data_IF_889439393708
#
_entry.id   IF_889439393708
#
_cell.length_a   1.000
_cell.length_b   1.000
_cell.length_c   1.000
_cell.angle_alpha   90.00
_cell.angle_beta   90.00
_cell.angle_gamma   90.00
#
_symmetry.space_group_name_H-M   'P 1'
#
loop_
_entity.id
_entity.type
_entity.pdbx_description
1 polymer ?
#
# COMPACT_ATOMS: atom_id res chain seq x y z
N UNK A 1 -54.75 51.11 11.35
CA UNK A 1 -53.95 49.58 12.09
C UNK A 1 -53.06 48.55 11.09
N UNK A 2 -53.33 48.69 9.80
CA UNK A 2 -52.15 48.24 8.65
C UNK A 2 -50.98 48.51 8.42
N UNK A 3 -51.08 50.25 8.63
CA UNK A 3 -49.67 50.72 8.49
C UNK A 3 -48.54 50.58 9.73
N UNK A 4 -49.32 50.18 11.05
CA UNK A 4 -48.90 50.14 12.16
C UNK A 4 -47.97 48.54 11.89
N UNK A 5 -48.60 47.52 11.63
CA UNK A 5 -48.68 46.37 11.22
C UNK A 5 -47.15 46.21 10.56
N UNK A 6 -47.36 46.96 9.41
CA UNK A 6 -45.96 47.18 8.50
C UNK A 6 -44.80 47.07 8.65
N UNK A 7 -44.89 48.07 9.39
CA UNK A 7 -43.84 48.72 10.38
C UNK A 7 -43.07 47.93 11.02
N UNK A 8 -43.67 46.92 12.15
CA UNK A 8 -43.61 46.19 13.27
C UNK A 8 -43.07 45.04 12.42
N UNK A 9 -43.67 44.32 11.28
CA UNK A 9 -43.04 43.45 10.32
C UNK A 9 -41.77 44.02 9.93
N UNK A 10 -41.13 44.99 9.66
CA UNK A 10 -40.51 45.84 8.69
C UNK A 10 -39.22 45.80 9.67
N UNK A 11 -39.57 46.32 10.97
CA UNK A 11 -38.57 46.11 11.96
C UNK A 11 -38.08 44.80 12.18
N UNK A 12 -38.91 44.14 12.55
CA UNK A 12 -38.71 42.68 13.05
C UNK A 12 -37.87 41.49 11.54
N UNK A 13 -37.77 42.08 10.84
CA UNK A 13 -37.21 41.25 9.32
C UNK A 13 -35.58 42.39 9.70
N UNK A 14 -35.49 43.62 10.17
CA UNK A 14 -33.87 43.92 10.34
C UNK A 14 -33.42 43.48 11.26
N UNK A 15 -33.86 43.48 12.31
CA UNK A 15 -33.21 42.68 13.54
C UNK A 15 -32.57 41.15 13.15
N UNK A 16 -33.01 40.80 12.57
CA UNK A 16 -32.86 38.76 11.93
C UNK A 16 -31.33 38.91 11.08
N UNK A 17 -31.00 39.96 10.58
CA UNK A 17 -29.33 40.12 9.67
C UNK A 17 -28.17 40.27 10.47
N UNK A 18 -28.66 40.37 11.93
CA UNK A 18 -27.12 40.85 12.85
C UNK A 18 -26.69 39.95 13.54
N UNK A 19 -26.72 38.24 13.13
CA UNK A 19 -25.99 37.44 14.35
C UNK A 19 -25.42 36.34 12.91
N UNK A 20 -24.40 36.53 12.35
CA UNK A 20 -23.76 35.34 11.97
C UNK A 20 -21.95 36.44 11.82
N UNK A 21 -21.91 36.04 13.55
CA UNK A 21 -20.32 36.43 13.87
C UNK A 21 -19.98 34.81 13.36
N UNK A 22 -18.70 34.98 12.12
CA UNK A 22 -18.22 34.33 12.13
C UNK A 22 -17.07 34.26 13.11
N UNK A 23 -16.95 33.24 13.84
CA UNK A 23 -15.98 32.37 14.34
C UNK A 23 -15.01 32.76 13.81
N UNK A 24 -13.99 33.41 13.92
CA UNK A 24 -13.10 33.46 13.23
C UNK A 24 -11.45 32.88 13.92
N UNK A 25 -12.14 31.35 13.37
CA UNK A 25 -11.20 30.37 14.66
C UNK A 25 -9.80 30.62 14.20
N UNK A 26 -9.21 30.65 15.55
CA UNK A 26 -8.03 31.41 15.92
C UNK A 26 -7.13 30.39 14.79
N UNK A 27 -6.15 30.90 14.53
CA UNK A 27 -5.00 30.15 13.58
C UNK A 27 -4.09 29.60 14.23
N UNK A 28 -3.56 28.58 14.13
CA UNK A 28 -2.13 28.25 14.43
C UNK A 28 -1.25 28.02 13.57
N UNK A 29 -0.15 28.77 13.86
CA UNK A 29 1.17 28.58 12.60
C UNK A 29 2.36 28.22 13.12
N UNK A 30 3.30 27.91 12.37
CA UNK A 30 4.36 26.82 12.96
C UNK A 30 5.26 26.81 11.43
N UNK A 31 6.34 26.15 11.65
CA UNK A 31 6.90 25.75 10.20
C UNK A 31 7.82 24.24 11.26
N UNK A 32 7.24 23.20 9.79
CA UNK A 32 8.21 22.02 10.14
C UNK A 32 9.66 21.86 9.74
N UNK A 33 10.40 21.13 10.25
CA UNK A 33 11.80 21.38 10.37
C UNK A 33 12.55 19.68 10.20
N UNK A 34 13.70 19.68 9.76
CA UNK A 34 14.41 18.24 9.78
C UNK A 34 15.51 18.78 11.34
N UNK A 35 15.89 17.51 12.19
CA UNK A 35 16.93 17.39 12.75
C UNK A 35 18.00 18.86 12.06
N UNK A 36 18.52 18.95 10.85
CA UNK A 36 19.17 20.18 10.26
C UNK A 36 18.59 21.34 10.39
N UNK A 37 17.54 21.77 10.90
CA UNK A 37 16.86 22.65 10.64
C UNK A 37 16.64 22.87 9.17
N UNK A 38 16.12 22.16 8.02
CA UNK A 38 16.37 22.14 6.97
C UNK A 38 14.74 21.78 6.77
N UNK A 39 13.90 22.96 5.86
CA UNK A 39 12.20 22.90 5.97
C UNK A 39 11.90 21.87 5.27
N UNK A 40 10.87 21.35 5.57
CA UNK A 40 10.26 19.73 5.29
C UNK A 40 8.82 20.32 4.57
N UNK A 41 8.96 20.28 3.23
CA UNK A 41 8.10 20.53 1.64
C UNK A 41 7.11 19.35 2.08
N UNK A 42 5.82 19.96 2.13
CA UNK A 42 3.98 18.63 2.69
C UNK A 42 4.57 17.91 3.52
N UNK A 43 4.65 18.15 4.52
CA UNK A 43 4.76 17.54 5.85
C UNK A 43 2.67 17.57 6.13
N UNK A 44 2.21 16.64 6.23
CA UNK A 44 0.85 16.80 7.20
C UNK A 44 0.73 17.41 8.40
N UNK A 45 0.09 18.34 8.67
CA UNK A 45 -0.07 18.67 10.08
C UNK A 45 -1.60 19.03 10.04
N UNK A 46 -2.35 17.92 11.48
CA UNK A 46 -3.52 18.13 11.55
C UNK A 46 -3.69 17.86 13.26
N UNK A 47 -4.87 18.28 13.70
CA UNK A 47 -5.39 17.87 14.88
C UNK A 47 -5.68 16.67 15.25
N UNK A 48 -5.43 15.85 16.23
CA UNK A 48 -5.29 14.84 16.60
C UNK A 48 -6.92 14.05 16.75
N UNK A 49 -7.33 13.49 16.05
CA UNK A 49 -9.09 12.54 16.25
C UNK A 49 -9.62 13.39 15.44
N UNK A 50 -9.31 14.56 14.61
CA UNK A 50 -9.98 15.07 13.27
C UNK A 50 -9.61 15.22 11.91
N UNK A 51 -10.96 15.66 11.15
CA UNK A 51 -10.02 15.61 9.36
C UNK A 51 -9.61 17.45 9.10
N UNK A 52 -9.17 17.56 10.32
CA UNK A 52 -8.68 19.04 10.22
C UNK A 52 -7.43 19.28 10.05
N UNK A 53 -6.72 19.88 9.18
CA UNK A 53 -5.17 19.16 8.82
C UNK A 53 -4.77 20.29 7.00
N UNK A 54 -3.67 20.33 7.19
CA UNK A 54 -2.83 21.58 6.20
C UNK A 54 -2.17 20.86 6.02
N UNK A 55 -1.07 21.30 4.90
CA UNK A 55 0.40 20.53 4.30
C UNK A 55 1.25 22.21 4.61
N UNK A 56 2.50 21.52 5.26
CA UNK A 56 3.85 22.27 5.27
C UNK A 56 4.14 22.89 3.78
N UNK A 57 4.44 24.39 3.23
CA UNK A 57 5.08 24.62 2.12
C UNK A 57 6.44 24.93 1.93
N UNK A 58 6.68 25.18 0.98
CA UNK A 58 8.40 25.21 0.09
C UNK A 58 9.17 25.84 1.09
N UNK A 59 8.60 26.48 1.87
CA UNK A 59 9.92 26.77 3.54
C UNK A 59 9.56 26.08 4.71
N UNK A 60 8.42 25.36 4.53
CA UNK A 60 8.39 24.64 5.59
C UNK A 60 7.21 24.99 6.62
N UNK A 61 6.71 26.18 6.61
CA UNK A 61 5.78 26.63 7.19
C UNK A 61 4.35 26.33 6.81
N UNK A 62 3.40 26.20 8.02
CA UNK A 62 1.78 25.86 7.96
C UNK A 62 1.06 26.65 8.68
N UNK A 63 -0.29 27.08 8.16
CA UNK A 63 -1.10 27.54 8.95
C UNK A 63 -2.56 26.97 9.01
N UNK A 64 -3.08 26.51 10.04
CA UNK A 64 -4.08 25.86 10.50
C UNK A 64 -4.98 26.52 11.40
N UNK A 65 -6.60 26.21 11.01
CA UNK A 65 -7.23 26.86 11.95
C UNK A 65 -7.97 26.21 13.06
N UNK A 66 -7.74 26.60 14.32
CA UNK A 66 -8.13 25.68 15.54
C UNK A 66 -9.84 25.56 15.27
N UNK A 67 -10.18 24.03 15.01
CA UNK A 67 -11.50 23.70 15.40
C UNK A 67 -11.06 22.26 15.98
N UNK A 68 -12.42 22.17 17.12
CA UNK A 68 -12.66 21.78 18.42
C UNK A 68 -11.66 21.38 19.04
N UNK A 69 -12.18 20.73 20.17
CA UNK A 69 -11.52 20.70 21.71
C UNK A 69 -9.56 19.82 21.58
N UNK A 70 -9.75 19.08 20.28
CA UNK A 70 -7.80 18.84 20.45
C UNK A 70 -6.62 20.09 20.62
N UNK A 71 -6.08 19.71 21.65
CA UNK A 71 -5.06 20.37 22.15
C UNK A 71 -3.14 19.92 21.35
N UNK A 72 -3.75 18.83 20.87
CA UNK A 72 -2.59 18.11 20.24
C UNK A 72 -2.52 18.80 18.95
N UNK A 73 -1.28 18.75 18.25
CA UNK A 73 -0.86 18.86 16.66
C UNK A 73 -0.29 17.58 16.20
N UNK A 74 -0.40 17.08 15.11
CA UNK A 74 0.13 15.76 14.84
C UNK A 74 0.84 15.71 13.41
N UNK A 75 1.94 15.83 13.33
CA UNK A 75 2.79 16.13 12.32
C UNK A 75 3.54 15.41 12.04
N UNK A 76 3.16 14.70 10.08
CA UNK A 76 3.96 13.24 9.80
C UNK A 76 4.25 14.09 8.60
N UNK A 77 5.17 12.98 8.19
CA UNK A 77 5.85 13.13 6.95
C UNK A 77 6.64 11.75 6.43
N UNK A 78 6.63 11.06 5.54
CA UNK A 78 7.60 9.90 5.10
C UNK A 78 8.77 9.72 5.10
N UNK A 79 9.08 9.13 5.89
CA UNK A 79 10.64 8.69 6.02
C UNK A 79 10.92 9.62 7.70
N UNK A 80 9.95 10.27 8.02
CA UNK A 80 10.22 10.89 9.58
C UNK A 80 9.29 9.86 10.43
N UNK A 81 9.74 10.09 11.87
CA UNK A 81 8.71 9.56 12.97
C UNK A 81 7.74 10.58 12.89
N UNK A 82 6.27 10.06 13.20
CA UNK A 82 5.21 11.04 13.71
C UNK A 82 5.57 11.73 14.98
N UNK A 83 5.36 13.36 15.07
CA UNK A 83 5.06 14.00 16.23
C UNK A 83 3.89 14.88 16.28
N UNK A 84 4.03 14.15 18.31
CA UNK A 84 2.52 14.86 18.34
C UNK A 84 3.14 16.27 19.69
N UNK A 85 2.82 17.57 19.11
CA UNK A 85 3.05 18.69 20.00
C UNK A 85 1.77 19.17 20.35
N UNK A 86 1.31 19.31 22.12
CA UNK A 86 0.58 20.37 22.43
C UNK A 86 0.82 21.74 22.21
N UNK A 87 -0.29 21.77 22.21
CA UNK A 87 -0.33 23.06 21.51
C UNK A 87 -1.30 24.46 22.41
N UNK A 88 -0.45 25.10 23.22
CA UNK A 88 -1.25 26.00 24.17
C UNK A 88 -1.74 27.20 23.63
N UNK A 89 -2.84 27.84 24.23
CA UNK A 89 -3.67 28.94 23.38
C UNK A 89 -3.20 30.49 23.17
N UNK A 90 -1.87 30.67 23.95
CA UNK A 90 -1.28 31.46 23.29
C UNK A 90 0.24 31.28 22.09
N UNK A 91 0.75 29.74 21.94
CA UNK A 91 1.29 29.65 20.94
C UNK A 91 1.09 30.39 19.67
N UNK A 92 1.43 31.42 19.09
CA UNK A 92 0.53 31.53 17.93
C UNK A 92 1.79 31.62 16.44
N UNK A 93 3.07 31.09 17.12
CA UNK A 93 3.72 30.59 16.41
C UNK A 93 4.82 29.60 16.64
N UNK A 94 4.92 28.29 16.40
CA UNK A 94 5.89 27.01 17.19
C UNK A 94 6.91 26.65 15.48
N UNK A 95 7.88 25.80 16.06
CA UNK A 95 8.67 25.13 15.38
C UNK A 95 8.75 23.54 15.56
N UNK A 96 8.55 22.86 15.05
CA UNK A 96 7.90 21.24 15.08
C UNK A 96 9.45 20.86 13.88
N UNK A 97 10.13 20.38 14.65
CA UNK A 97 11.05 18.97 14.11
C UNK A 97 11.08 17.54 14.12
N UNK A 98 11.28 17.72 13.08
CA UNK A 98 10.53 15.43 12.78
C UNK A 98 12.13 14.80 12.61
N UNK A 99 12.28 14.08 13.32
CA UNK A 99 13.46 13.17 13.40
C UNK A 99 13.22 12.14 12.39
N UNK A 100 14.41 12.08 11.59
CA UNK A 100 14.49 11.27 10.55
C UNK A 100 14.27 9.50 10.92
N UNK A 101 13.42 8.74 10.53
CA UNK A 101 13.24 7.66 10.99
C UNK A 101 14.40 6.81 10.92
N UNK A 102 15.03 7.06 11.79
CA UNK A 102 16.42 6.13 12.32
C UNK A 102 15.71 5.09 12.15
N UNK A 103 16.31 4.23 11.48
CA UNK A 103 15.96 2.64 11.57
C UNK A 103 16.60 1.83 12.68
N UNK A 104 15.02 2.32 13.85
CA UNK A 104 15.52 1.51 15.02
C UNK A 104 15.72 0.02 14.72
N UNK A 105 16.87 -0.74 15.36
CA UNK A 105 17.14 -1.97 15.39
C UNK A 105 15.47 -2.95 16.02
N UNK A 106 14.82 -3.41 14.91
CA UNK A 106 13.22 -3.72 14.42
C UNK A 106 13.73 -4.82 15.68
N UNK A 107 13.06 -4.37 17.05
CA UNK A 107 12.85 -5.50 17.84
C UNK A 107 11.29 -5.95 16.74
N UNK A 108 11.89 -6.87 16.42
CA UNK A 108 11.07 -7.72 15.52
C UNK A 108 9.86 -8.58 16.32
N UNK A 109 8.78 -8.02 17.40
CA UNK A 109 7.56 -8.58 17.93
C UNK A 109 7.43 -9.18 15.96
N UNK A 110 7.54 -10.28 16.26
CA UNK A 110 7.63 -11.34 14.82
C UNK A 110 5.51 -11.85 15.53
N UNK A 111 4.80 -10.77 15.41
CA UNK A 111 3.22 -11.58 15.57
C UNK A 111 2.78 -11.96 13.86
N UNK A 112 2.97 -12.97 13.54
CA UNK A 112 2.21 -13.39 12.31
C UNK A 112 1.15 -13.38 12.29
N UNK A 113 0.50 -12.21 12.05
CA UNK A 113 -1.00 -11.97 11.82
C UNK A 113 -1.42 -12.52 10.72
N UNK A 114 -1.99 -13.27 10.91
CA UNK A 114 -3.06 -14.23 9.96
C UNK A 114 -3.82 -13.31 9.09
N UNK A 115 -3.88 -13.63 7.68
CA UNK A 115 -4.92 -12.91 6.98
C UNK A 115 -4.26 -11.50 6.26
N UNK A 116 -5.59 -11.34 5.61
CA UNK A 116 -5.40 -9.81 4.96
C UNK A 116 -6.02 -9.18 6.18
N UNK A 117 -4.75 -8.08 5.95
CA UNK A 117 -4.74 -7.15 6.56
C UNK A 117 -4.92 -5.69 6.13
N UNK A 118 -5.67 -4.82 6.84
CA UNK A 118 -6.30 -3.56 6.29
C UNK A 118 -5.09 -2.22 7.07
N UNK A 119 -4.51 -1.92 6.25
CA UNK A 119 -3.61 -0.59 6.88
C UNK A 119 -4.52 0.29 7.28
N UNK A 120 -4.59 0.83 8.49
CA UNK A 120 -5.17 1.93 9.25
C UNK A 120 -4.46 3.24 9.29
N UNK A 121 -2.83 3.46 9.13
CA UNK A 121 -1.98 4.50 9.28
C UNK A 121 -1.78 5.15 7.39
N UNK A 122 -2.10 3.88 6.51
CA UNK A 122 -1.50 4.26 5.13
C UNK A 122 -2.43 5.78 4.88
N UNK A 123 -2.31 6.76 3.58
CA UNK A 123 -3.19 7.71 3.02
C UNK A 123 -3.77 6.67 2.09
N UNK A 124 -3.70 6.09 1.91
CA UNK A 124 -4.24 4.86 0.89
C UNK A 124 -4.99 3.88 1.44
N UNK A 125 -6.06 3.57 0.70
CA UNK A 125 -6.54 1.94 1.53
C UNK A 125 -5.73 0.69 0.72
N UNK A 126 -4.51 0.47 1.46
CA UNK A 126 -3.69 -0.43 1.53
C UNK A 126 -4.33 -1.67 2.11
N UNK A 127 -4.01 -3.07 1.22
CA UNK A 127 -4.68 -4.36 2.32
C UNK A 127 -3.30 -5.25 1.86
N UNK A 128 -2.65 -5.09 2.88
CA UNK A 128 -1.94 -6.25 3.04
C UNK A 128 -1.86 -7.89 2.96
N UNK A 129 -1.41 -9.00 2.04
CA UNK A 129 -1.64 -10.16 1.88
C UNK A 129 -0.97 -10.46 2.39
N UNK A 130 -1.20 -11.56 3.79
CA UNK A 130 0.03 -12.02 4.40
C UNK A 130 0.70 -13.71 3.49
N UNK A 131 2.08 -14.01 3.97
CA UNK A 131 2.45 -15.52 3.38
C UNK A 131 1.87 -16.61 3.78
N UNK A 132 1.20 -16.33 5.07
CA UNK A 132 0.45 -17.82 5.33
C UNK A 132 -1.50 -17.46 4.88
N UNK A 133 -2.02 -16.37 4.86
CA UNK A 133 -2.65 -16.18 3.24
C UNK A 133 -2.64 -16.96 2.22
N UNK A 134 -1.60 -16.55 1.58
CA UNK A 134 -0.78 -16.75 0.04
C UNK A 134 -0.75 -18.21 0.31
N UNK A 135 -0.51 -19.31 1.12
CA UNK A 135 -0.26 -20.45 1.65
C UNK A 135 -1.64 -21.29 1.77
N UNK A 136 -2.84 -20.40 2.16
CA UNK A 136 -3.85 -21.13 2.43
C UNK A 136 -4.44 -21.19 1.55
N UNK A 137 -4.34 -20.72 0.34
CA UNK A 137 -5.04 -20.46 -0.75
C UNK A 137 -4.56 -21.44 -2.00
N UNK A 138 -3.21 -22.41 -1.02
CA UNK A 138 -2.02 -22.71 -1.70
C UNK A 138 -1.79 -22.31 -3.12
N UNK A 139 -1.49 -21.27 -3.30
CA UNK A 139 -1.24 -20.20 -4.14
C UNK A 139 -0.26 -20.97 -4.77
N UNK A 140 -0.25 -21.19 -5.81
CA UNK A 140 1.17 -21.41 -6.55
C UNK A 140 1.82 -20.23 -7.24
N UNK A 141 1.24 -19.25 -7.96
CA UNK A 141 1.79 -18.31 -8.75
C UNK A 141 1.11 -17.32 -8.22
N UNK A 142 1.87 -15.95 -8.52
CA UNK A 142 1.13 -14.53 -7.94
C UNK A 142 -0.53 -14.10 -8.75
N UNK A 143 -0.44 -14.50 -9.73
CA UNK A 143 -2.24 -14.89 -10.34
C UNK A 143 -2.84 -15.26 -9.32
N UNK A 144 -2.65 -16.36 -9.13
CA UNK A 144 -3.73 -17.18 -7.77
C UNK A 144 -3.74 -16.62 -6.58
N UNK A 145 -2.88 -15.97 -6.84
CA UNK A 145 -2.34 -15.47 -5.04
C UNK A 145 -3.97 -13.99 -4.79
N UNK A 146 -4.15 -13.80 -5.50
CA UNK A 146 -5.75 -12.65 -5.70
C UNK A 146 -7.17 -13.22 -5.51
N UNK A 147 -6.86 -14.73 -5.57
CA UNK A 147 -8.13 -15.37 -5.37
C UNK A 147 -9.40 -15.38 -4.15
N UNK A 148 -8.24 -15.32 -3.44
CA UNK A 148 -8.97 -14.70 -2.14
C UNK A 148 -9.05 -13.36 -1.98
N UNK A 149 -8.44 -12.45 -2.84
CA UNK A 149 -9.13 -10.87 -2.44
C UNK A 149 -10.22 -10.08 -3.53
N UNK A 150 -11.10 -10.24 -2.79
CA UNK A 150 -12.61 -9.86 -3.29
C UNK A 150 -12.39 -8.03 -4.15
N UNK A 151 -11.25 -7.40 -4.18
CA UNK A 151 -10.91 -6.45 -4.68
C UNK A 151 -10.25 -6.18 -6.20
N UNK A 152 -9.66 -7.41 -6.25
CA UNK A 152 -8.34 -8.20 -7.01
C UNK A 152 -9.15 -9.19 -7.87
N UNK A 153 -9.45 -8.90 -9.03
CA UNK A 153 -10.23 -9.68 -10.29
C UNK A 153 -8.92 -10.43 -11.40
N UNK A 154 -9.18 -11.40 -11.13
CA UNK A 154 -8.10 -12.15 -12.25
C UNK A 154 -8.37 -13.09 -13.17
N UNK A 155 -8.52 -12.81 -14.38
CA UNK A 155 -9.22 -13.53 -15.51
C UNK A 155 -8.47 -13.84 -16.74
N UNK A 156 -8.63 -15.20 -17.62
CA UNK A 156 -7.75 -15.42 -18.59
C UNK A 156 -7.55 -14.08 -19.67
N UNK A 157 -6.73 -13.49 -20.84
CA UNK A 157 -7.25 -12.67 -21.44
C UNK A 157 -7.34 -13.18 -22.63
N UNK A 158 -6.54 -14.52 -22.92
CA UNK A 158 -6.64 -15.68 -24.04
C UNK A 158 -5.83 -16.93 -23.18
N UNK A 159 -6.69 -17.77 -23.95
CA UNK A 159 -7.03 -19.40 -23.52
C UNK A 159 -6.10 -20.50 -23.77
N UNK A 160 -5.48 -19.46 -25.48
CA UNK A 160 -4.56 -20.43 -26.13
C UNK A 160 -3.48 -20.37 -25.54
N UNK A 161 -2.55 -19.19 -25.37
CA UNK A 161 -1.33 -18.72 -24.49
C UNK A 161 -1.19 -18.93 -22.83
N UNK A 162 -2.61 -19.20 -22.41
CA UNK A 162 -2.74 -18.81 -21.27
C UNK A 162 -2.34 -17.62 -19.98
N UNK A 163 -2.59 -16.24 -20.69
CA UNK A 163 -1.99 -15.43 -20.48
C UNK A 163 -3.18 -14.75 -19.74
N UNK A 164 -3.15 -14.30 -18.54
CA UNK A 164 -3.92 -13.53 -17.32
C UNK A 164 -4.17 -12.05 -17.51
N UNK A 165 -4.94 -11.34 -16.87
CA UNK A 165 -5.27 -10.01 -16.58
C UNK A 165 -6.07 -9.81 -15.57
N UNK A 166 -4.79 -8.49 -14.73
CA UNK A 166 -5.47 -8.35 -13.15
C UNK A 166 -6.91 -7.31 -13.54
N UNK A 167 -8.04 -7.31 -12.90
CA UNK A 167 -8.37 -5.94 -12.60
C UNK A 167 -8.72 -5.98 -11.48
N UNK A 168 -9.01 -4.54 -10.89
CA UNK A 168 -8.60 -4.13 -9.60
C UNK A 168 -9.82 -2.50 -9.94
N UNK A 169 -10.82 -2.90 -9.14
CA UNK A 169 -11.81 -2.19 -8.97
C UNK A 169 -13.16 -2.39 -10.80
N UNK A 170 -12.61 -3.26 -11.10
CA UNK A 170 -13.51 -3.89 -12.23
C UNK A 170 -12.90 -3.02 -13.48
N UNK A 171 -11.31 -2.06 -12.75
CA UNK A 171 -10.62 -1.84 -14.21
C UNK A 171 -9.75 -2.73 -14.89
N UNK A 172 -9.62 -2.35 -16.17
CA UNK A 172 -8.08 -3.41 -16.50
C UNK A 172 -7.16 -3.04 -16.04
N UNK A 173 -5.96 -4.07 -15.94
CA UNK A 173 -4.80 -4.25 -15.47
C UNK A 173 -3.89 -2.98 -15.79
N UNK A 174 -4.22 -2.48 -17.50
CA UNK A 174 -3.50 -1.35 -17.79
C UNK A 174 -3.68 -0.15 -16.91
N UNK A 175 -4.12 -0.44 -15.83
CA UNK A 175 -4.98 0.83 -15.70
C UNK A 175 -4.45 0.18 -13.49
N UNK A 176 -3.95 -0.56 -13.41
CA UNK A 176 -3.10 -0.99 -12.31
C UNK A 176 -1.56 -0.68 -12.65
N UNK A 177 -1.07 -0.39 -11.44
CA UNK A 177 0.53 -0.12 -11.53
C UNK A 177 1.23 -1.56 -10.71
N UNK A 178 2.07 -2.53 -11.29
CA UNK A 178 2.48 -3.49 -10.78
C UNK A 178 4.11 -3.26 -9.88
N UNK A 179 4.42 -3.59 -9.14
CA UNK A 179 5.58 -3.46 -8.14
C UNK A 179 5.93 -4.57 -7.62
N UNK A 180 7.18 -3.89 -7.81
CA UNK A 180 8.16 -5.64 -7.49
C UNK A 180 9.25 -5.02 -6.31
N UNK A 181 8.98 -5.10 -4.96
CA UNK A 181 10.00 -3.97 -3.62
C UNK A 181 9.30 -2.88 -4.36
N UNK A 182 8.46 -2.32 -3.85
CA UNK A 182 8.26 -0.55 -4.68
C UNK A 182 9.09 -0.48 -5.77
N UNK A 183 9.30 -1.18 -6.83
CA UNK A 183 10.19 -1.40 -8.34
C UNK A 183 8.95 -1.17 -9.16
N UNK A 184 8.49 -0.51 -9.81
CA UNK A 184 7.85 -0.78 -11.28
C UNK A 184 7.92 -2.19 -11.86
N UNK A 185 7.14 -2.95 -12.04
CA UNK A 185 7.63 -4.47 -13.18
C UNK A 185 6.10 -5.17 -13.92
N UNK A 186 6.45 -5.29 -14.57
CA UNK A 186 5.54 -6.36 -15.70
C UNK A 186 4.66 -5.37 -16.32
N UNK A 187 5.25 -4.64 -16.93
CA UNK A 187 4.73 -3.41 -17.89
C UNK A 187 4.66 -4.24 -19.54
N UNK A 188 3.96 -3.43 -20.07
CA UNK A 188 3.36 -3.86 -21.66
C UNK A 188 3.15 -5.19 -21.13
N UNK A 189 3.66 -5.93 -22.52
CA UNK A 189 3.42 -7.47 -22.64
C UNK A 189 3.84 -7.96 -21.35
N UNK A 190 5.02 -7.78 -20.31
CA UNK A 190 5.03 -8.62 -19.33
C UNK A 190 3.15 -8.67 -18.37
N UNK A 191 3.00 -7.54 -18.12
CA UNK A 191 1.56 -7.60 -17.56
C UNK A 191 0.93 -8.83 -17.79
N UNK A 192 0.84 -9.09 -19.19
CA UNK A 192 0.14 -10.39 -19.13
C UNK A 192 0.80 -12.20 -18.94
N UNK A 193 1.78 -11.95 -18.93
CA UNK A 193 2.63 -13.49 -18.82
C UNK A 193 3.36 -12.63 -17.57
N UNK A 194 3.30 -12.45 -16.96
CA UNK A 194 4.09 -12.15 -15.70
C UNK A 194 3.91 -12.53 -14.94
N UNK A 195 2.58 -12.77 -14.74
CA UNK A 195 2.04 -12.97 -13.08
C UNK A 195 1.99 -14.59 -13.34
N UNK A 196 2.69 -15.34 -14.41
CA UNK A 196 2.43 -17.09 -14.05
C UNK A 196 3.22 -17.30 -13.43
N UNK A 197 4.54 -15.84 -14.06
CA UNK A 197 6.02 -17.00 -13.85
C UNK A 197 6.68 -16.02 -12.30
N UNK A 198 6.17 -15.86 -10.75
CA UNK A 198 6.20 -14.93 -10.12
C UNK A 198 5.60 -16.67 -9.04
N UNK A 199 6.56 -17.26 -8.44
CA UNK A 199 6.10 -18.19 -7.92
C UNK A 199 5.67 -18.19 -6.26
N UNK A 200 4.47 -18.79 -5.91
CA UNK A 200 3.46 -18.08 -4.48
C UNK A 200 4.97 -18.34 -3.59
N UNK A 201 5.45 -19.22 -3.80
CA UNK A 201 6.23 -19.79 -2.61
C UNK A 201 7.53 -18.81 -2.21
N UNK A 202 7.59 -17.90 -2.98
CA UNK A 202 8.82 -16.78 -3.35
C UNK A 202 8.46 -15.55 -2.46
N UNK A 203 6.80 -15.72 -2.49
CA UNK A 203 6.58 -14.05 -2.14
C UNK A 203 5.89 -14.53 -0.33
N UNK A 204 6.81 -13.19 0.22
CA UNK A 204 6.14 -12.89 1.90
C UNK A 204 4.99 -11.90 1.73
N UNK A 205 4.75 -11.23 0.86
CA UNK A 205 3.49 -10.17 1.19
C UNK A 205 3.39 -9.68 -0.10
N UNK A 206 2.05 -9.45 -0.55
CA UNK A 206 1.19 -8.72 -1.37
C UNK A 206 0.64 -7.50 -1.08
N UNK A 207 0.52 -6.45 -1.08
CA UNK A 207 0.37 -5.15 -1.21
C UNK A 207 -1.02 -4.90 -2.26
N UNK A 208 -2.13 -4.54 -1.59
CA UNK A 208 -3.02 -4.00 -2.97
C UNK A 208 -3.70 -3.07 -2.25
N UNK A 209 -3.16 -1.29 -2.52
CA UNK A 209 -3.53 -0.35 -2.46
C UNK A 209 -4.24 -0.16 -3.56
N UNK A 210 -6.01 0.77 -3.35
CA UNK A 210 -7.15 1.24 -3.74
C UNK A 210 -6.83 2.87 -4.04
N UNK A 211 -7.09 3.14 -5.51
CA UNK A 211 -6.99 4.48 -5.65
C UNK A 211 -5.82 4.80 -6.14
N UNK A 212 -5.51 6.46 -6.71
CA UNK A 212 -4.32 7.11 -7.47
C UNK A 212 -3.39 6.68 -6.52
N UNK A 213 -2.23 6.51 -7.43
CA UNK A 213 -0.71 6.33 -6.80
C UNK A 213 0.17 7.52 -6.90
N UNK A 214 0.57 7.81 -6.18
CA UNK A 214 2.25 8.64 -6.77
C UNK A 214 2.85 8.56 -8.05
N UNK A 215 3.20 9.33 -8.96
CA UNK A 215 3.36 9.48 -10.38
C UNK A 215 5.01 9.06 -9.90
N UNK A 216 5.28 9.23 -9.08
CA UNK A 216 6.97 9.05 -8.92
C UNK A 216 7.20 7.74 -9.64
N UNK A 217 6.40 6.54 -9.58
CA UNK A 217 6.29 5.19 -10.04
C UNK A 217 6.23 4.74 -11.58
N UNK A 218 5.10 5.77 -12.10
CA UNK A 218 4.55 5.58 -13.45
C UNK A 218 3.31 6.52 -13.44
N UNK A 219 2.34 6.30 -14.33
CA UNK A 219 0.81 6.98 -15.01
C UNK A 219 0.10 5.84 -14.62
N UNK A 220 0.75 4.26 -14.34
CA UNK A 220 -0.44 3.37 -14.32
C UNK A 220 -1.65 3.47 -13.26
N UNK A 221 -1.10 3.96 -12.25
CA UNK A 221 -1.85 3.56 -11.08
C UNK A 221 -2.51 4.66 -11.28
N UNK A 222 -3.89 4.38 -12.03
CA UNK A 222 -5.26 4.85 -11.68
C UNK A 222 -6.62 4.19 -11.10
N UNK A 223 -6.39 2.80 -10.75
CA UNK A 223 -7.13 2.18 -10.64
C UNK A 223 -6.72 1.69 -8.67
N UNK A 224 -5.14 2.00 -8.56
CA UNK A 224 -4.39 1.22 -7.82
C UNK A 224 -2.94 0.74 -7.89
N UNK A 225 -2.43 0.34 -7.23
CA UNK A 225 -1.14 -0.51 -7.17
C UNK A 225 -1.03 -1.94 -6.60
N UNK A 226 0.02 -2.55 -6.53
CA UNK A 226 -0.11 -3.85 -6.60
C UNK A 226 1.20 -4.61 -6.43
N UNK A 227 2.23 -3.98 -4.90
CA UNK A 227 3.35 -4.62 -4.61
C UNK A 227 3.94 -5.73 -4.20
N UNK A 228 4.53 -6.36 -4.58
CA UNK A 228 4.75 -8.04 -4.33
C UNK A 228 6.53 -7.32 -3.29
N UNK A 229 6.09 -8.41 -2.28
CA UNK A 229 7.60 -8.35 -1.59
C UNK A 229 7.61 -9.90 -1.64
N UNK A 230 9.21 -10.24 -1.90
CA UNK A 230 9.70 -11.34 -1.80
C UNK A 230 10.14 -11.49 -0.31
N UNK A 231 10.78 -12.61 -0.07
CA UNK A 231 10.94 -13.24 1.00
C UNK A 231 12.46 -12.71 1.26
N UNK A 232 13.09 -11.99 2.29
CA UNK A 232 14.21 -11.40 2.29
C UNK A 232 15.61 -12.38 3.16
N UNK A 233 16.42 -12.79 2.90
CA UNK A 233 17.38 -13.11 3.70
C UNK A 233 17.61 -13.39 4.65
N UNK A 234 17.68 -11.90 5.18
CA UNK A 234 17.59 -11.42 6.93
C UNK A 234 16.49 -12.44 7.77
N UNK A 235 15.35 -12.42 7.29
CA UNK A 235 14.48 -12.79 8.12
C UNK A 235 13.61 -14.30 7.59
N UNK A 236 14.42 -14.66 6.74
CA UNK A 236 13.72 -15.51 5.65
C UNK A 236 14.08 -17.43 6.60
N UNK A 237 13.52 -18.23 6.64
CA UNK A 237 13.93 -19.59 7.13
C UNK A 237 15.36 -19.53 6.58
N UNK A 238 16.29 -20.29 7.21
CA UNK A 238 17.45 -21.00 7.13
C UNK A 238 17.37 -22.09 5.51
N UNK A 239 16.11 -23.15 5.82
CA UNK A 239 15.98 -23.74 4.37
C UNK A 239 14.35 -24.11 4.64
N UNK A 240 13.67 -23.97 3.79
CA UNK A 240 12.38 -24.50 3.47
C UNK A 240 12.05 -25.14 2.05
N UNK A 241 11.40 -26.34 2.33
CA UNK A 241 10.72 -26.51 0.59
C UNK A 241 9.98 -26.92 0.76
N UNK A 242 8.83 -26.78 -0.21
CA UNK A 242 7.31 -27.55 -0.48
C UNK A 242 7.24 -28.08 -1.58
N UNK A 243 6.35 -29.09 -2.12
CA UNK A 243 5.78 -29.83 -3.14
C UNK A 243 4.80 -29.61 -2.99
N UNK A 244 4.09 -29.38 -4.26
CA UNK A 244 2.24 -29.29 -4.59
C UNK A 244 2.13 -30.24 -5.69
N UNK A 245 0.81 -31.04 -5.76
CA UNK A 245 0.25 -31.75 -6.71
C UNK A 245 -0.89 -31.96 -6.97
N UNK A 246 -1.39 -31.75 -8.27
CA UNK A 246 -2.59 -31.55 -8.19
C UNK A 246 -3.12 -32.64 -9.04
N UNK A 247 -4.44 -32.91 -8.98
CA UNK A 247 -5.26 -33.98 -9.77
C UNK A 247 -5.41 -33.78 -11.34
N UNK A 248 -5.45 -32.38 -11.41
CA UNK A 248 -4.95 -32.22 -12.99
C UNK A 248 -4.03 -31.97 -13.55
N UNK A 249 -3.01 -32.92 -13.13
CA UNK A 249 -1.41 -33.12 -13.78
C UNK A 249 -0.47 -32.12 -13.37
N UNK A 250 -0.63 -30.94 -12.38
CA UNK A 250 0.87 -30.57 -12.40
C UNK A 250 1.20 -30.08 -11.01
N UNK A 251 2.69 -30.26 -11.35
CA UNK A 251 3.65 -30.76 -10.03
C UNK A 251 3.99 -29.67 -9.91
N UNK A 252 4.68 -29.29 -8.64
CA UNK A 252 5.53 -27.92 -8.47
C UNK A 252 6.28 -28.60 -7.19
N UNK A 253 7.56 -27.91 -6.97
CA UNK A 253 8.75 -27.88 -6.64
C UNK A 253 9.55 -26.58 -6.15
N UNK A 254 9.70 -26.46 -4.84
CA UNK A 254 10.01 -25.20 -4.22
C UNK A 254 10.87 -25.26 -3.06
N UNK A 255 12.09 -24.81 -3.26
CA UNK A 255 13.27 -24.66 -2.31
C UNK A 255 13.93 -23.78 -2.16
N UNK A 256 14.02 -23.18 -1.19
CA UNK A 256 15.01 -21.82 -0.50
C UNK A 256 15.79 -21.87 0.31
N UNK A 257 16.66 -21.58 0.64
CA UNK A 257 17.58 -21.08 1.67
C UNK A 257 18.47 -19.89 1.97
N UNK A 258 18.58 -19.26 3.00
CA UNK A 258 19.14 -18.41 3.70
C UNK A 258 19.98 -18.68 4.39
N UNK A 259 21.83 -17.46 3.99
CA UNK A 259 22.90 -17.35 5.08
C UNK A 259 22.65 -16.36 5.63
N UNK A 260 23.20 -16.15 6.61
CA UNK A 260 24.14 -15.10 6.87
C UNK A 260 25.48 -15.33 7.12
N UNK A 261 26.03 -14.65 6.13
CA UNK A 261 27.32 -14.17 5.64
C UNK A 261 28.29 -14.06 7.53
N UNK A 262 27.90 -12.67 7.49
CA UNK A 262 28.18 -11.67 8.69
C UNK A 262 26.94 -10.84 9.25
N UNK A 263 27.13 -10.10 10.27
CA UNK A 263 26.24 -9.22 10.55
C UNK A 263 25.46 -8.20 10.09
N UNK A 264 26.10 -7.85 8.66
CA UNK A 264 26.03 -7.10 7.80
C UNK A 264 25.55 -7.37 6.18
N UNK A 265 25.93 -8.80 5.82
CA UNK A 265 25.77 -9.32 4.81
C UNK A 265 25.06 -10.88 4.75
N UNK A 266 23.93 -10.84 4.17
CA UNK A 266 23.08 -11.83 3.87
C UNK A 266 22.46 -12.35 2.51
N UNK A 267 23.02 -13.36 2.17
CA UNK A 267 22.31 -14.48 0.76
C UNK A 267 21.44 -15.03 1.27
N UNK A 268 20.72 -15.27 -0.27
CA UNK A 268 19.19 -16.40 0.09
C UNK A 268 19.10 -16.80 -1.57
N UNK A 269 18.70 -17.64 -1.86
CA UNK A 269 18.70 -18.66 -2.87
C UNK A 269 17.33 -19.53 -3.37
N UNK A 270 16.52 -19.30 -3.78
CA UNK A 270 15.09 -19.25 -4.31
C UNK A 270 15.23 -20.13 -5.75
N UNK A 271 14.41 -21.35 -5.70
CA UNK A 271 14.47 -21.95 -6.81
C UNK A 271 12.64 -22.75 -6.72
N UNK A 272 12.17 -23.26 -7.88
CA UNK A 272 11.31 -23.03 -8.00
C UNK A 272 11.39 -24.27 -9.36
N UNK A 273 10.40 -25.24 -9.55
CA UNK A 273 9.98 -26.07 -10.57
C UNK A 273 8.47 -26.33 -10.83
N UNK A 274 7.79 -25.88 -12.23
CA UNK A 274 6.78 -26.19 -12.27
C UNK A 274 6.33 -27.05 -13.52
N UNK A 275 5.82 -27.77 -13.39
CA UNK A 275 5.49 -28.69 -14.27
C UNK A 275 3.92 -28.62 -14.62
N UNK A 276 3.09 -28.95 -16.05
CA UNK A 276 1.80 -28.88 -16.25
C UNK A 276 1.85 -29.26 -17.47
N UNK A 277 2.02 -30.53 -18.01
CA UNK A 277 1.95 -31.32 -19.35
C UNK A 277 0.76 -32.20 -19.19
N UNK A 278 0.02 -32.71 -18.16
CA UNK A 278 -1.32 -33.11 -18.61
C UNK A 278 -2.57 -32.24 -19.64
N UNK A 279 -2.57 -33.23 -20.55
CA UNK A 279 -3.55 -32.82 -21.26
C UNK A 279 -5.45 -33.14 -20.64
N UNK A 280 -5.65 -31.75 -20.98
CA UNK A 280 -7.25 -31.46 -19.96
C UNK A 280 -8.08 -31.12 -21.28
N UNK A 281 -8.96 -31.70 -21.38
CA UNK A 281 -10.48 -30.77 -22.03
C UNK A 281 -11.16 -31.76 -21.54
N UNK A 282 -12.21 -31.00 -20.76
CA UNK A 282 -13.04 -30.89 -19.93
C UNK A 282 -14.19 -30.90 -20.50
N UNK A 283 -14.13 -30.08 -22.21
CA UNK A 283 -15.95 -30.56 -22.93
C UNK A 283 -15.72 -31.00 -23.62
N UNK A 284 -14.98 -31.81 -24.51
CA UNK A 284 -14.45 -32.56 -25.46
C UNK A 284 -14.83 -31.61 -26.91
N UNK A 285 -13.96 -30.63 -26.94
CA UNK A 285 -14.09 -29.59 -27.96
C UNK A 285 -12.72 -29.62 -29.00
N UNK A 286 -11.81 -30.12 -28.14
CA UNK A 286 -10.70 -30.29 -29.21
C UNK A 286 -9.50 -29.94 -28.34
N UNK A 287 -9.57 -28.79 -27.92
CA UNK A 287 -8.80 -27.99 -27.20
C UNK A 287 -8.54 -28.09 -25.95
N UNK A 288 -7.54 -27.52 -25.61
CA UNK A 288 -6.67 -27.96 -24.25
C UNK A 288 -7.64 -26.46 -22.92
N UNK A 289 -8.14 -27.11 -21.80
CA UNK A 289 -8.85 -26.06 -20.94
C UNK A 289 -7.73 -24.89 -20.66
N UNK A 290 -6.32 -25.52 -20.27
CA UNK A 290 -4.78 -24.94 -20.00
C UNK A 290 -3.68 -25.35 -21.11
N UNK A 291 -3.15 -24.31 -21.07
CA UNK A 291 -1.86 -24.55 -21.95
C UNK A 291 -0.98 -25.44 -21.00
N UNK A 292 -0.25 -26.29 -21.68
CA UNK A 292 0.76 -27.14 -21.10
C UNK A 292 2.19 -26.37 -20.80
N UNK A 293 2.28 -26.28 -19.70
CA UNK A 293 3.86 -25.58 -19.41
C UNK A 293 4.92 -26.27 -18.24
N UNK A 294 6.22 -25.80 -19.04
CA UNK A 294 7.39 -25.88 -17.40
C UNK A 294 7.75 -24.76 -17.86
N UNK A 295 8.28 -24.91 -15.95
CA UNK A 295 8.98 -23.31 -15.56
C UNK A 295 9.92 -23.79 -14.51
N UNK A 296 10.89 -23.18 -14.93
CA UNK A 296 12.20 -23.48 -14.25
C UNK A 296 12.84 -21.78 -13.58
N UNK A 297 12.58 -21.03 -12.26
CA UNK A 297 13.09 -20.63 -11.89
C UNK A 297 14.38 -20.20 -10.95
N UNK A 298 15.04 -19.57 -10.49
CA UNK A 298 16.02 -19.48 -10.05
C UNK A 298 16.45 -17.84 -9.83
N UNK A 299 16.45 -17.34 -8.09
CA UNK A 299 16.78 -16.13 -7.80
C UNK A 299 17.63 -16.05 -7.08
N UNK A 300 19.23 -15.34 -7.36
CA UNK A 300 19.88 -15.58 -6.02
C UNK A 300 19.58 -14.02 -5.44
N UNK A 301 19.81 -13.87 -4.36
CA UNK A 301 19.44 -12.58 -3.54
C UNK A 301 20.23 -12.19 -2.37
N UNK A 302 21.11 -10.85 -2.39
CA UNK A 302 21.69 -10.38 -1.43
C UNK A 302 21.21 -9.52 -0.82
N UNK A 303 21.38 -9.05 0.34
CA UNK A 303 20.98 -7.85 1.18
C UNK A 303 22.04 -7.40 2.25
N UNK A 304 22.71 -6.14 2.25
CA UNK A 304 23.80 -5.80 2.74
C UNK A 304 22.73 -4.45 3.65
N UNK A 305 23.23 -4.37 5.50
CA UNK A 305 22.93 -3.25 6.01
C UNK A 305 23.80 -2.26 6.47
N UNK A 306 23.52 -1.17 5.73
CA UNK A 306 24.43 -0.07 5.71
C UNK A 306 24.50 0.38 6.93
#
# INVERSE_FOLDING_TARGET
>A
MLRQLYLIFLLSCLTFTLTWAEDSGKKVKGRVCDENKQPIIGANVYWEGTQNGTTSDVDGNFELERKGDSKNLVVSYIGYMTEVTPVDEKDDAMQIFLKGEIALDEVVVSERKMGTIASRTSVLQTQKITYDEICRAACCNLAESFETNPSVDVSYSDAATGARQIKLLGLAGTYVQMLTENYPNFRGAASLYGLDYVPGAWMESIQVSKGTSSVKNGYEALAGQINVEFKKPPTADIFSANVFASDAGRYEGNADASWHINDKLSTGLLVHYSNDKMQHDGNDDGFLDTPLREQVNVMNRWYHKL
#
